data_IF_955780131093
#
_entry.id   IF_955780131093
#
_cell.length_a   1.000
_cell.length_b   1.000
_cell.length_c   1.000
_cell.angle_alpha   90.00
_cell.angle_beta   90.00
_cell.angle_gamma   90.00
#
_symmetry.space_group_name_H-M   'P 1'
#
loop_
_entity.id
_entity.type
_entity.pdbx_description
1 polymer ?
#
# COMPACT_ATOMS: atom_id res chain seq x y z
N UNK A 1 -18.95 -16.21 18.53
CA UNK A 1 -18.41 -15.28 17.91
C UNK A 1 -18.09 -16.26 16.58
N UNK A 2 -19.45 -15.92 15.26
CA UNK A 2 -19.25 -16.69 14.07
C UNK A 2 -18.74 -15.63 13.19
N UNK A 3 -17.17 -16.20 12.56
CA UNK A 3 -16.04 -15.61 11.81
C UNK A 3 -17.00 -15.10 10.86
N UNK A 4 -16.90 -13.54 10.65
CA UNK A 4 -17.04 -12.83 9.36
C UNK A 4 -15.81 -13.04 8.25
N UNK A 5 -16.41 -13.37 7.17
CA UNK A 5 -15.95 -14.12 6.00
C UNK A 5 -15.19 -12.99 5.25
N UNK A 6 -14.09 -12.67 5.23
CA UNK A 6 -13.89 -12.09 4.10
C UNK A 6 -13.10 -12.73 3.06
N UNK A 7 -13.31 -12.18 2.23
CA UNK A 7 -12.89 -13.15 0.38
C UNK A 7 -11.70 -12.64 -0.05
N UNK A 8 -10.23 -12.86 -0.18
CA UNK A 8 -9.34 -12.35 -0.19
C UNK A 8 -8.07 -13.02 -0.95
N UNK A 9 -7.49 -11.96 -1.96
CA UNK A 9 -7.00 -12.28 -3.36
C UNK A 9 -5.53 -11.80 -3.36
N UNK A 10 -4.29 -13.00 -3.34
CA UNK A 10 -2.83 -12.51 -3.98
C UNK A 10 -2.60 -13.99 -5.00
N UNK A 11 -2.32 -13.44 -6.07
CA UNK A 11 -1.01 -14.19 -7.04
C UNK A 11 0.51 -13.71 -6.68
N UNK A 12 1.15 -14.62 -7.16
CA UNK A 12 2.13 -14.75 -7.67
C UNK A 12 2.32 -14.63 -8.86
N UNK A 13 2.54 -13.15 -9.04
CA UNK A 13 3.21 -13.49 -10.75
C UNK A 13 4.81 -12.54 -10.68
N UNK A 14 5.42 -13.09 -9.26
CA UNK A 14 6.45 -12.97 -8.88
C UNK A 14 7.50 -14.68 -9.18
N UNK A 15 8.18 -14.61 -10.33
CA UNK A 15 9.23 -15.56 -10.24
C UNK A 15 9.86 -16.05 -8.87
N UNK A 16 9.10 -16.32 -7.67
CA UNK A 16 9.69 -16.63 -6.21
C UNK A 16 10.67 -17.85 -6.40
N UNK A 17 11.42 -18.02 -6.73
CA UNK A 17 12.47 -19.03 -6.18
C UNK A 17 11.66 -19.61 -4.87
N UNK A 18 11.61 -21.01 -4.48
CA UNK A 18 11.25 -21.37 -3.31
C UNK A 18 12.61 -21.32 -2.78
N UNK A 19 12.86 -20.75 -1.73
CA UNK A 19 14.22 -20.67 -0.66
C UNK A 19 13.60 -21.10 0.63
N UNK A 20 12.90 -22.12 1.17
CA UNK A 20 12.48 -22.83 2.28
C UNK A 20 12.96 -23.89 2.82
N UNK A 21 13.65 -24.07 2.97
CA UNK A 21 14.78 -25.63 3.40
C UNK A 21 14.05 -26.25 4.44
N UNK A 22 13.66 -27.13 4.31
CA UNK A 22 13.22 -28.26 5.20
C UNK A 22 12.61 -29.27 4.32
N UNK A 23 13.48 -30.49 4.20
CA UNK A 23 13.30 -31.80 5.22
C UNK A 23 12.63 -33.12 3.96
N UNK A 24 12.75 -33.37 2.86
CA UNK A 24 13.08 -34.51 2.47
C UNK A 24 12.96 -34.71 0.98
N UNK A 25 14.40 -34.91 0.73
CA UNK A 25 15.11 -35.73 -0.86
C UNK A 25 16.68 -36.18 -0.31
N UNK A 26 16.65 -36.91 0.41
CA UNK A 26 18.11 -37.77 0.10
C UNK A 26 18.37 -37.96 -1.30
N UNK A 27 18.47 -37.38 -2.14
CA UNK A 27 19.65 -37.85 -2.94
C UNK A 27 21.18 -37.95 -2.72
N UNK A 28 21.77 -38.94 -2.20
CA UNK A 28 23.47 -39.19 -2.59
C UNK A 28 23.71 -39.16 -3.70
N UNK A 29 24.24 -38.04 -4.37
CA UNK A 29 24.75 -37.79 -5.93
C UNK A 29 25.53 -36.59 -6.12
N UNK A 30 26.41 -37.06 -6.16
CA UNK A 30 27.66 -35.87 -6.13
C UNK A 30 26.98 -34.42 -7.18
N UNK A 31 27.26 -33.44 -6.71
CA UNK A 31 27.53 -32.01 -6.74
C UNK A 31 27.72 -31.23 -5.93
N UNK A 32 29.51 -30.73 -6.17
CA UNK A 32 29.73 -29.69 -5.73
C UNK A 32 28.93 -28.35 -5.49
N UNK A 33 28.26 -28.14 -4.82
CA UNK A 33 27.99 -26.62 -4.96
C UNK A 33 29.34 -25.13 -4.86
N UNK A 34 30.03 -24.93 -5.89
CA UNK A 34 31.01 -24.61 -5.82
C UNK A 34 30.26 -22.91 -5.72
N UNK A 35 29.61 -22.48 -5.19
CA UNK A 35 28.71 -21.18 -5.17
C UNK A 35 28.93 -20.49 -3.76
N UNK A 36 29.90 -19.78 -2.96
CA UNK A 36 29.96 -19.45 -1.70
C UNK A 36 28.91 -18.14 -1.73
N UNK A 37 28.00 -18.19 -2.21
CA UNK A 37 26.99 -17.49 -2.24
C UNK A 37 25.58 -17.75 -1.53
N UNK A 38 24.76 -16.87 -1.32
CA UNK A 38 22.97 -16.79 -0.76
C UNK A 38 22.69 -16.04 -1.58
N UNK A 39 21.07 -15.92 -1.77
CA UNK A 39 20.39 -14.78 -2.05
C UNK A 39 19.13 -14.60 -1.51
N UNK A 40 19.16 -13.14 -1.33
CA UNK A 40 18.15 -12.34 -0.72
C UNK A 40 17.19 -11.94 -1.72
N UNK A 41 16.15 -11.72 -1.51
CA UNK A 41 14.94 -10.71 -2.38
C UNK A 41 14.82 -9.38 -1.63
N UNK A 42 15.43 -8.37 -1.81
CA UNK A 42 15.40 -6.94 -1.69
C UNK A 42 14.45 -6.50 -1.48
N UNK A 43 13.83 -5.19 -0.95
CA UNK A 43 12.56 -4.52 -0.57
C UNK A 43 11.80 -4.57 -1.43
N UNK A 44 12.17 -3.96 -2.38
CA UNK A 44 11.67 -3.58 -3.74
C UNK A 44 11.51 -4.88 -5.02
N UNK A 45 12.01 -6.33 -3.92
CA UNK A 45 11.68 -7.48 -5.13
C UNK A 45 13.08 -7.78 -5.98
N UNK A 46 13.78 -7.58 -5.97
CA UNK A 46 15.08 -7.69 -6.85
C UNK A 46 15.87 -9.21 -6.18
N UNK A 47 16.07 -9.69 -6.37
CA UNK A 47 17.03 -10.73 -6.28
C UNK A 47 18.53 -10.40 -6.23
N UNK A 48 19.60 -10.28 -5.26
CA UNK A 48 20.62 -9.66 -4.88
C UNK A 48 21.25 -10.80 -3.82
N UNK A 49 22.35 -10.81 -4.96
CA UNK A 49 23.70 -12.33 -4.36
C UNK A 49 24.95 -11.70 -3.20
N UNK A 50 24.99 -12.54 -1.70
CA UNK A 50 25.89 -12.09 -1.01
C UNK A 50 26.46 -13.30 -0.74
N UNK A 51 28.04 -12.53 -0.34
CA UNK A 51 28.85 -14.05 0.09
C UNK A 51 28.49 -14.11 1.32
N UNK A 52 28.70 -15.85 1.74
CA UNK A 52 28.54 -16.36 2.68
C UNK A 52 29.16 -16.04 3.77
N UNK A 53 30.27 -15.64 3.75
CA UNK A 53 31.31 -15.02 4.53
C UNK A 53 31.64 -14.13 5.25
N UNK A 54 31.27 -13.05 4.30
CA UNK A 54 31.11 -11.87 4.44
C UNK A 54 30.10 -10.73 4.56
N UNK A 55 28.94 -11.73 4.23
CA UNK A 55 27.29 -11.06 4.22
C UNK A 55 27.48 -9.52 3.34
N UNK A 56 28.63 -9.37 1.94
CA UNK A 56 28.74 -8.39 1.20
C UNK A 56 27.81 -9.31 -0.24
N UNK A 57 27.34 -7.51 -0.97
CA UNK A 57 26.74 -7.78 -1.82
C UNK A 57 27.88 -8.72 -2.94
N UNK A 58 27.55 -9.19 -3.72
CA UNK A 58 28.55 -9.69 -4.95
C UNK A 58 27.36 -9.46 -6.40
N UNK A 59 28.45 -9.04 -6.73
CA UNK A 59 27.62 -8.86 -8.68
C UNK A 59 29.03 -9.24 -9.48
N UNK A 60 28.06 -10.44 -10.45
CA UNK A 60 28.71 -10.94 -11.05
C UNK A 60 28.79 -10.18 -12.91
N UNK A 61 28.42 -9.01 -12.93
CA UNK A 61 28.60 -8.46 -13.71
C UNK A 61 29.37 -6.71 -13.83
N UNK A 62 29.62 -6.05 -14.93
CA UNK A 62 30.63 -5.37 -14.73
C UNK A 62 30.68 -4.28 -13.64
N UNK A 63 32.27 -4.42 -12.86
CA UNK A 63 32.25 -3.41 -11.63
C UNK A 63 31.90 -2.34 -12.09
N UNK A 64 31.15 -1.72 -11.06
CA UNK A 64 30.65 -0.47 -10.67
C UNK A 64 31.65 0.57 -9.91
N UNK A 65 31.72 1.77 -10.39
CA UNK A 65 32.38 2.70 -8.93
C UNK A 65 31.92 2.97 -8.18
N UNK A 66 31.28 2.30 -7.51
CA UNK A 66 30.25 2.63 -6.39
C UNK A 66 30.87 2.42 -4.88
N UNK A 67 30.48 2.88 -4.52
CA UNK A 67 31.36 2.85 -2.77
C UNK A 67 30.29 2.44 -1.49
N UNK A 68 30.98 1.84 -0.61
CA UNK A 68 30.11 1.86 0.72
C UNK A 68 29.48 0.38 0.25
N UNK A 69 29.81 -0.93 -0.35
CA UNK A 69 29.17 -2.09 -0.19
C UNK A 69 28.70 -2.57 1.11
N UNK A 70 29.54 -2.58 2.31
CA UNK A 70 28.60 -2.85 3.58
C UNK A 70 27.53 -2.11 3.98
N UNK A 71 27.40 -0.94 3.77
CA UNK A 71 26.53 -0.09 4.37
C UNK A 71 25.35 -0.99 2.97
N UNK A 72 25.60 -0.78 1.54
CA UNK A 72 24.19 -1.64 0.91
C UNK A 72 23.97 -2.68 1.03
N UNK A 73 25.17 -3.93 1.21
CA UNK A 73 24.80 -5.33 1.84
C UNK A 73 23.67 -5.19 3.26
N UNK A 74 24.03 -3.85 4.56
CA UNK A 74 23.64 -3.83 5.56
C UNK A 74 22.18 -3.22 5.18
N UNK A 75 21.86 -2.22 4.32
CA UNK A 75 20.24 -1.83 3.60
C UNK A 75 19.17 -2.62 3.02
N UNK A 76 19.97 -3.34 2.20
CA UNK A 76 18.95 -4.62 1.83
C UNK A 76 18.69 -5.80 2.77
N UNK A 77 19.83 -6.22 4.09
CA UNK A 77 19.20 -7.25 5.39
C UNK A 77 18.82 -6.40 6.11
N UNK A 78 18.65 -5.07 6.68
CA UNK A 78 17.74 -4.67 6.86
C UNK A 78 16.43 -4.48 7.08
N UNK A 79 16.33 -3.72 5.69
CA UNK A 79 15.26 -4.02 5.29
C UNK A 79 14.18 -5.01 4.80
N UNK A 80 14.69 -5.87 4.35
CA UNK A 80 14.52 -7.21 4.37
C UNK A 80 13.80 -8.00 5.61
N UNK A 81 14.97 -7.93 6.84
CA UNK A 81 14.22 -8.14 7.77
C UNK A 81 13.02 -7.72 8.65
N UNK A 82 13.01 -5.97 8.26
CA UNK A 82 11.99 -5.54 8.36
C UNK A 82 10.19 -6.23 7.79
N UNK A 83 10.56 -6.31 6.36
CA UNK A 83 9.38 -7.16 5.83
C UNK A 83 9.09 -8.42 6.37
N UNK A 84 9.99 -9.19 6.68
CA UNK A 84 9.80 -10.26 7.71
C UNK A 84 9.89 -10.40 8.81
N UNK A 85 9.56 -9.36 9.50
CA UNK A 85 8.62 -8.95 10.89
C UNK A 85 6.94 -9.00 10.03
N UNK A 86 6.59 -8.69 9.45
CA UNK A 86 5.21 -8.14 8.86
C UNK A 86 4.13 -8.79 9.65
N UNK A 87 3.16 -8.40 10.30
CA UNK A 87 1.88 -9.08 10.44
C UNK A 87 1.04 -10.28 9.91
N UNK A 88 1.26 -9.43 8.29
CA UNK A 88 1.11 -10.25 7.31
C UNK A 88 1.79 -10.96 6.59
N UNK A 89 3.39 -12.03 6.91
CA UNK A 89 4.27 -12.35 6.47
C UNK A 89 3.46 -14.19 6.40
N UNK A 90 2.37 -13.94 6.90
CA UNK A 90 1.81 -15.63 6.90
C UNK A 90 0.35 -15.58 6.43
N UNK A 91 -0.11 -14.57 5.62
CA UNK A 91 -1.15 -14.01 5.27
C UNK A 91 -1.21 -15.24 3.81
N UNK A 92 -2.34 -16.06 3.42
CA UNK A 92 -2.97 -16.93 2.64
C UNK A 92 -4.24 -16.45 2.25
N UNK A 93 -4.07 -15.43 0.92
CA UNK A 93 -5.48 -15.50 0.27
C UNK A 93 -6.32 -16.69 -0.19
N UNK A 94 -7.66 -16.38 -0.37
CA UNK A 94 -8.90 -17.71 -0.44
C UNK A 94 -8.98 -17.37 -1.84
N UNK A 95 -7.98 -18.36 -2.43
CA UNK A 95 -8.23 -18.88 -4.16
C UNK A 95 -9.65 -19.49 -4.33
N UNK A 96 -9.93 -19.21 -5.62
CA UNK A 96 -11.02 -20.03 -6.37
C UNK A 96 -10.87 -21.52 -6.19
N UNK A 97 -11.26 -22.81 -5.83
CA UNK A 97 -10.98 -23.71 -5.83
C UNK A 97 -11.80 -24.30 -7.55
N UNK A 98 -11.34 -24.19 -8.24
CA UNK A 98 -11.56 -25.17 -9.87
C UNK A 98 -12.26 -26.46 -10.22
N UNK A 99 -12.00 -27.21 -8.67
CA UNK A 99 -12.16 -28.42 -8.88
C UNK A 99 -13.49 -28.61 -8.15
N UNK A 100 -14.75 -29.01 -8.75
CA UNK A 100 -15.80 -29.23 -8.32
C UNK A 100 -15.78 -30.39 -6.69
N UNK A 101 -16.45 -29.66 -6.44
CA UNK A 101 -16.94 -30.04 -4.92
C UNK A 101 -17.08 -31.67 -4.91
N UNK A 102 -18.22 -32.82 -3.97
CA UNK A 102 -18.42 -33.73 -4.02
C UNK A 102 -20.49 -33.49 -4.69
N UNK A 103 -20.70 -32.61 -5.18
CA UNK A 103 -21.97 -32.18 -5.73
C UNK A 103 -21.76 -31.91 -7.18
N UNK A 104 -19.82 -31.84 -7.65
CA UNK A 104 -20.01 -31.04 -8.88
C UNK A 104 -20.34 -29.70 -9.08
N UNK A 105 -19.90 -28.79 -7.96
CA UNK A 105 -20.42 -27.75 -7.87
C UNK A 105 -18.64 -26.88 -7.75
N UNK A 106 -18.75 -25.53 -8.38
CA UNK A 106 -17.08 -25.27 -7.98
C UNK A 106 -17.56 -23.70 -7.43
N UNK A 107 -16.04 -22.99 -6.93
CA UNK A 107 -16.79 -21.52 -6.37
C UNK A 107 -16.96 -20.48 -6.83
N UNK A 108 -17.56 -21.12 -8.27
CA UNK A 108 -17.49 -19.69 -9.30
C UNK A 108 -18.56 -18.83 -9.19
N UNK A 109 -19.69 -19.07 -8.07
CA UNK A 109 -21.12 -18.45 -8.14
C UNK A 109 -20.54 -17.41 -6.87
N UNK A 110 -19.43 -18.27 -5.93
CA UNK A 110 -19.29 -17.39 -4.74
C UNK A 110 -18.04 -16.00 -5.09
N UNK A 111 -17.64 -16.42 -6.60
CA UNK A 111 -16.43 -15.78 -7.45
C UNK A 111 -17.13 -14.81 -8.34
N UNK A 112 -18.21 -14.84 -8.32
CA UNK A 112 -18.30 -14.12 -9.70
C UNK A 112 -18.43 -12.74 -9.23
N UNK A 113 -19.68 -12.55 -8.21
CA UNK A 113 -19.70 -11.26 -7.85
C UNK A 113 -18.37 -10.48 -7.71
N UNK A 114 -17.18 -10.79 -7.31
CA UNK A 114 -15.90 -10.17 -7.48
C UNK A 114 -15.42 -10.09 -8.86
N UNK A 115 -15.72 -10.85 -9.65
CA UNK A 115 -14.90 -10.58 -11.34
C UNK A 115 -15.82 -9.36 -11.91
N UNK A 116 -17.35 -9.49 -11.47
CA UNK A 116 -18.25 -8.55 -11.92
C UNK A 116 -17.93 -6.99 -11.60
N UNK A 117 -17.59 -6.67 -10.24
CA UNK A 117 -16.81 -5.68 -9.68
C UNK A 117 -15.52 -5.41 -10.50
N UNK A 118 -14.28 -6.06 -10.47
CA UNK A 118 -13.31 -5.88 -11.09
C UNK A 118 -13.22 -4.90 -12.49
N UNK A 119 -14.00 -5.45 -13.18
CA UNK A 119 -14.87 -4.78 -14.48
C UNK A 119 -15.27 -2.96 -14.38
N UNK A 120 -14.92 -2.71 -12.77
CA UNK A 120 -15.60 -0.85 -12.79
C UNK A 120 -14.24 -0.51 -12.10
N UNK A 121 -14.01 1.27 -11.66
CA UNK A 121 -13.02 1.47 -11.24
C UNK A 121 -13.75 1.36 -9.87
N UNK A 122 -14.97 1.66 -9.42
CA UNK A 122 -15.05 1.40 -7.95
C UNK A 122 -16.70 1.19 -7.50
N UNK A 123 -16.60 0.45 -6.40
CA UNK A 123 -17.87 -0.15 -6.15
C UNK A 123 -18.44 -0.41 -4.68
N UNK A 124 -19.86 0.01 -4.58
CA UNK A 124 -20.59 0.32 -3.09
C UNK A 124 -20.37 -0.56 -2.27
N UNK A 125 -20.11 -2.08 -2.80
CA UNK A 125 -20.21 -3.43 -2.55
C UNK A 125 -18.70 -3.76 -1.92
N UNK A 126 -17.91 -3.28 -2.09
CA UNK A 126 -16.16 -2.74 -1.14
C UNK A 126 -16.20 -2.70 -0.37
N UNK A 127 -15.80 -3.28 1.09
CA UNK A 127 -16.00 -3.01 2.21
C UNK A 127 -17.48 -2.49 3.02
N UNK A 128 -18.58 -3.38 2.74
CA UNK A 128 -19.81 -2.77 2.94
C UNK A 128 -19.87 -2.72 4.38
N UNK A 129 -20.57 -1.84 5.03
CA UNK A 129 -21.10 -1.68 6.47
C UNK A 129 -22.42 -2.67 7.00
N UNK A 130 -22.02 -3.74 7.40
CA UNK A 130 -23.03 -4.69 7.84
C UNK A 130 -23.81 -3.92 8.95
N UNK A 131 -25.34 -4.68 8.61
CA UNK A 131 -26.39 -4.33 9.87
C UNK A 131 -25.39 -3.93 11.35
N UNK A 132 -24.72 -5.08 11.98
CA UNK A 132 -24.10 -4.86 13.14
C UNK A 132 -23.27 -3.73 13.31
N UNK A 133 -22.32 -3.99 12.49
CA UNK A 133 -21.34 -2.92 12.64
C UNK A 133 -22.03 -1.39 12.69
N UNK A 134 -22.93 -1.19 11.47
CA UNK A 134 -23.61 0.47 11.96
C UNK A 134 -23.80 0.42 13.21
N UNK A 135 -24.67 -0.91 13.75
CA UNK A 135 -25.49 -0.56 14.55
C UNK A 135 -24.65 -0.62 16.10
N UNK A 136 -23.35 -1.17 15.97
CA UNK A 136 -22.17 -0.75 16.86
C UNK A 136 -21.70 0.55 16.91
N UNK A 137 -21.31 1.00 15.51
CA UNK A 137 -21.03 2.62 15.51
C UNK A 137 -22.28 3.58 16.16
N UNK A 138 -22.91 3.40 15.57
CA UNK A 138 -24.35 4.17 15.97
C UNK A 138 -24.60 4.49 17.52
N UNK A 139 -24.25 3.07 18.43
CA UNK A 139 -24.32 2.56 19.71
C UNK A 139 -23.11 3.87 20.40
N UNK A 140 -22.12 3.92 19.65
CA UNK A 140 -20.81 4.82 20.68
C UNK A 140 -21.52 6.46 20.67
N UNK A 141 -21.63 6.96 21.77
CA UNK A 141 -22.13 7.82 22.42
C UNK A 141 -20.84 9.15 22.50
N UNK A 142 -19.64 9.02 22.52
CA UNK A 142 -18.48 9.49 22.38
C UNK A 142 -17.83 9.90 20.96
N UNK A 143 -17.50 10.85 20.97
CA UNK A 143 -16.71 11.52 19.80
C UNK A 143 -15.28 10.79 19.30
N UNK A 144 -14.76 10.53 20.66
CA UNK A 144 -13.29 10.12 20.42
C UNK A 144 -13.71 8.17 19.67
N UNK A 145 -14.46 7.89 20.69
CA UNK A 145 -14.75 6.67 20.66
C UNK A 145 -15.20 6.36 18.81
N UNK A 146 -15.96 6.89 18.50
CA UNK A 146 -16.34 7.21 16.75
C UNK A 146 -14.90 7.63 16.09
N UNK A 147 -14.20 8.19 16.18
CA UNK A 147 -13.20 8.31 15.91
C UNK A 147 -11.95 7.41 15.82
N UNK A 148 -11.80 6.89 17.69
CA UNK A 148 -11.05 5.32 17.69
C UNK A 148 -11.45 4.19 16.28
N UNK A 149 -12.72 4.32 16.09
CA UNK A 149 -13.52 3.59 15.38
C UNK A 149 -13.14 3.53 13.72
N UNK A 150 -13.28 4.90 13.49
CA UNK A 150 -12.93 5.24 12.23
C UNK A 150 -11.44 4.85 11.62
N UNK A 151 -10.24 4.97 12.70
CA UNK A 151 -9.32 5.12 12.52
C UNK A 151 -9.10 3.68 12.50
N UNK A 152 -9.42 2.61 13.09
CA UNK A 152 -8.95 1.47 13.69
C UNK A 152 -9.98 0.29 11.94
N UNK A 153 -10.93 1.22 11.55
CA UNK A 153 -11.59 0.42 10.43
C UNK A 153 -10.86 0.63 9.28
N UNK A 154 -10.27 1.87 9.25
CA UNK A 154 -9.17 2.31 7.96
C UNK A 154 -7.80 1.70 7.94
N UNK A 155 -7.34 1.00 9.16
CA UNK A 155 -6.34 -0.15 8.64
C UNK A 155 -5.01 0.57 8.76
N UNK A 156 -5.05 1.76 8.84
CA UNK A 156 -4.07 2.80 8.87
C UNK A 156 -2.84 2.69 9.92
N UNK A 157 -1.95 2.62 10.00
CA UNK A 157 -1.07 2.21 11.03
C UNK A 157 0.31 3.17 10.55
N UNK A 158 0.72 3.61 12.01
CA UNK A 158 1.84 4.58 12.03
C UNK A 158 3.22 3.68 11.66
N UNK A 159 3.98 4.31 11.13
CA UNK A 159 5.28 3.32 10.77
C UNK A 159 6.52 4.25 11.66
N UNK A 160 6.88 5.08 11.55
CA UNK A 160 7.46 6.26 13.02
C UNK A 160 7.92 5.85 13.97
N UNK A 161 6.49 5.63 14.82
CA UNK A 161 6.61 5.05 16.18
C UNK A 161 5.34 4.03 15.95
N UNK A 162 5.30 2.88 17.28
CA UNK A 162 4.56 2.13 17.49
C UNK A 162 3.37 2.91 17.99
N UNK A 163 2.25 3.15 17.85
CA UNK A 163 0.93 3.76 18.89
C UNK A 163 0.12 2.82 19.05
N UNK A 164 -0.05 2.81 20.67
CA UNK A 164 -0.81 2.04 21.65
C UNK A 164 -2.34 1.77 20.95
N UNK A 165 -2.83 1.23 21.24
CA UNK A 165 -4.81 1.16 20.90
C UNK A 165 -5.06 2.08 22.08
N UNK A 166 -5.06 2.57 23.22
CA UNK A 166 -5.28 3.27 24.10
C UNK A 166 -5.13 4.80 24.28
N UNK A 167 -3.65 4.94 23.11
CA UNK A 167 -2.88 6.21 23.01
C UNK A 167 -4.10 6.61 21.70
N UNK A 168 -4.82 5.95 20.86
CA UNK A 168 -5.79 6.36 19.42
C UNK A 168 -6.79 7.32 20.05
N UNK A 169 -6.62 8.51 19.19
CA UNK A 169 -8.03 9.96 19.68
C UNK A 169 -7.72 10.33 20.97
N UNK A 170 -6.29 10.12 21.79
CA UNK A 170 -5.81 10.96 22.72
C UNK A 170 -5.45 12.71 23.16
N UNK A 171 -5.65 12.74 22.04
CA UNK A 171 -5.21 14.56 21.40
C UNK A 171 -6.50 14.95 21.07
N UNK A 172 -6.82 15.78 21.89
CA UNK A 172 -8.26 17.01 21.67
C UNK A 172 -8.51 17.63 20.69
N UNK A 173 -9.36 18.56 20.26
CA UNK A 173 -9.67 19.28 19.31
C UNK A 173 -9.14 20.70 19.28
N UNK A 174 -8.61 20.44 20.63
CA UNK A 174 -7.60 22.21 21.13
C UNK A 174 -5.55 21.45 20.38
N UNK A 175 -5.79 20.03 19.87
CA UNK A 175 -4.26 19.77 20.28
C UNK A 175 -3.68 18.95 21.72
N UNK A 176 -4.17 19.08 22.32
CA UNK A 176 -4.02 19.22 23.61
C UNK A 176 -4.01 16.95 23.79
N UNK A 177 -2.63 16.78 24.15
CA UNK A 177 -2.96 14.77 24.90
C UNK A 177 -3.74 15.14 26.19
N UNK A 178 -4.82 14.21 25.96
CA UNK A 178 -5.52 13.96 27.37
C UNK A 178 -5.09 12.98 28.13
N UNK A 179 -4.05 11.56 27.67
CA UNK A 179 -3.45 10.90 28.68
C UNK A 179 -1.62 11.15 29.12
N UNK A 180 -1.94 11.50 30.12
CA UNK A 180 -0.32 12.27 30.15
C UNK A 180 1.10 10.97 29.88
N UNK A 181 0.44 9.80 30.49
CA UNK A 181 1.66 8.69 30.28
C UNK A 181 1.79 8.27 28.50
N UNK A 182 1.08 9.11 27.71
CA UNK A 182 1.32 8.95 26.09
C UNK A 182 2.34 10.22 25.86
N UNK A 183 2.83 11.07 27.06
CA UNK A 183 3.73 12.42 26.79
C UNK A 183 4.68 12.52 25.89
N UNK A 184 4.96 11.28 26.04
CA UNK A 184 6.78 10.99 24.73
C UNK A 184 6.52 10.44 23.44
N UNK A 185 5.10 9.94 23.46
CA UNK A 185 4.68 9.89 21.97
C UNK A 185 4.17 11.10 21.03
N UNK A 186 3.40 12.16 22.14
CA UNK A 186 2.80 12.99 21.51
C UNK A 186 3.91 13.73 21.40
N UNK A 187 5.22 14.05 22.27
CA UNK A 187 5.87 15.06 22.20
C UNK A 187 6.51 14.83 20.65
N UNK A 188 7.14 13.00 20.18
CA UNK A 188 8.07 13.04 19.34
C UNK A 188 7.06 13.26 18.27
N UNK A 189 5.90 12.77 17.73
CA UNK A 189 5.05 12.78 16.60
C UNK A 189 5.10 14.73 16.65
N UNK A 190 4.75 15.38 17.62
CA UNK A 190 4.58 16.66 17.54
C UNK A 190 5.39 17.49 16.85
N UNK A 191 6.84 17.16 17.76
CA UNK A 191 8.33 17.61 16.99
C UNK A 191 8.40 17.42 15.73
N UNK A 192 8.10 16.31 15.02
CA UNK A 192 8.32 15.82 13.83
C UNK A 192 7.12 15.73 12.46
N UNK A 193 5.99 15.94 13.12
CA UNK A 193 4.77 15.99 12.01
C UNK A 193 5.10 17.47 11.06
N UNK A 194 6.12 18.10 11.19
CA UNK A 194 6.14 19.11 9.78
C UNK A 194 7.90 18.98 9.31
N UNK A 195 8.36 17.82 9.67
CA UNK A 195 9.46 17.71 9.28
C UNK A 195 10.30 17.80 7.57
N UNK A 196 10.96 18.59 6.80
CA UNK A 196 11.27 18.95 5.89
C UNK A 196 12.38 17.64 5.25
N UNK A 197 12.20 16.69 5.94
CA UNK A 197 13.63 15.48 5.26
C UNK A 197 12.69 14.92 4.27
N UNK A 198 11.41 14.44 3.72
CA UNK A 198 11.24 14.06 2.51
C UNK A 198 9.93 14.31 2.95
N UNK A 199 8.50 14.69 1.94
CA UNK A 199 7.26 14.11 1.34
C UNK A 199 7.10 13.13 2.40
N UNK A 200 7.74 11.95 1.99
CA UNK A 200 7.25 10.56 2.33
C UNK A 200 7.10 10.11 4.09
N UNK A 201 8.63 11.35 4.38
CA UNK A 201 8.74 11.19 6.30
C UNK A 201 7.58 12.19 6.64
N UNK A 202 7.35 13.30 6.19
CA UNK A 202 5.82 14.50 6.26
C UNK A 202 4.64 13.43 6.63
N UNK A 203 4.47 12.79 5.29
CA UNK A 203 2.98 12.07 5.36
C UNK A 203 2.74 10.87 6.42
N UNK A 204 4.13 10.28 6.72
CA UNK A 204 4.32 9.18 7.75
C UNK A 204 4.17 9.78 9.30
N UNK A 205 4.76 11.13 9.40
CA UNK A 205 4.58 11.72 10.80
C UNK A 205 3.36 12.47 10.99
N UNK A 206 2.58 12.56 9.95
CA UNK A 206 1.28 13.51 9.68
C UNK A 206 0.21 12.42 9.88
N UNK A 207 0.58 10.87 9.48
CA UNK A 207 -0.19 9.76 10.00
C UNK A 207 -0.15 9.73 11.25
N UNK A 208 0.80 9.60 12.19
CA UNK A 208 1.03 8.97 13.31
C UNK A 208 0.49 10.46 13.95
N UNK A 209 0.42 11.67 14.10
CA UNK A 209 -0.63 12.49 13.98
C UNK A 209 -1.93 12.63 14.26
N UNK A 210 -2.92 11.96 12.97
CA UNK A 210 -3.88 11.53 12.45
C UNK A 210 -4.50 10.45 13.57
N UNK A 211 -3.49 9.35 13.62
CA UNK A 211 -4.12 8.32 14.92
C UNK A 211 -3.97 8.88 16.10
N UNK A 212 -3.21 9.92 16.29
CA UNK A 212 -3.43 10.29 17.88
C UNK A 212 -4.18 10.81 18.29
N UNK A 213 -5.27 11.54 17.11
CA UNK A 213 -5.98 12.34 17.33
C UNK A 213 -6.80 13.80 16.50
N UNK A 214 -5.21 14.17 15.67
CA UNK A 214 -5.52 15.08 15.18
C UNK A 214 -5.88 14.88 13.47
N UNK A 215 -7.25 14.95 13.15
CA UNK A 215 -7.54 15.04 12.29
C UNK A 215 -6.88 15.18 10.51
N UNK A 216 -6.63 16.45 10.54
CA UNK A 216 -5.70 17.08 9.87
C UNK A 216 -4.53 16.76 9.43
N UNK A 217 -3.81 15.44 10.23
CA UNK A 217 -2.50 14.70 10.11
C UNK A 217 -2.80 13.75 9.09
N UNK A 218 -4.03 13.37 8.29
CA UNK A 218 -4.16 12.66 7.31
C UNK A 218 -3.56 13.12 6.33
N UNK A 219 -4.12 14.61 5.78
CA UNK A 219 -4.95 15.41 5.04
C UNK A 219 -3.32 16.29 4.09
N UNK A 220 -1.81 15.88 4.90
CA UNK A 220 -0.94 16.70 4.74
C UNK A 220 0.40 15.30 4.38
N UNK A 221 1.03 16.44 3.24
CA UNK A 221 2.24 15.28 3.24
C UNK A 221 1.54 14.41 1.98
N UNK A 222 2.63 13.70 1.39
CA UNK A 222 2.41 12.82 -0.19
C UNK A 222 3.25 10.92 0.29
N UNK A 223 2.59 10.17 -0.05
CA UNK A 223 3.10 9.25 0.73
C UNK A 223 3.99 8.34 -0.86
N UNK A 224 4.54 9.40 -1.60
CA UNK A 224 5.49 8.96 -2.92
C UNK A 224 4.55 8.09 -4.03
N UNK A 225 5.33 6.31 -3.45
CA UNK A 225 4.80 5.66 -4.75
C UNK A 225 3.44 5.32 -3.88
N UNK A 226 3.32 4.92 -2.41
CA UNK A 226 2.57 4.04 -2.10
C UNK A 226 0.81 4.89 -2.19
N UNK A 227 0.66 4.64 -3.46
CA UNK A 227 -0.95 4.87 -3.91
C UNK A 227 -2.23 4.78 -3.00
N UNK A 228 -2.50 3.63 -2.84
CA UNK A 228 -3.68 3.06 -1.80
C UNK A 228 -3.56 3.79 -0.82
N UNK A 229 -2.25 3.78 -0.03
CA UNK A 229 -2.14 4.31 1.35
C UNK A 229 -2.38 5.63 1.05
N UNK A 230 -2.34 6.34 0.56
CA UNK A 230 -2.33 8.15 0.24
C UNK A 230 -3.68 8.45 -0.15
N UNK A 231 -4.55 7.82 -0.50
CA UNK A 231 -5.92 8.08 -1.19
C UNK A 231 -6.36 7.00 0.17
N UNK A 232 -6.87 6.33 0.92
CA UNK A 232 -6.84 5.95 2.10
C UNK A 232 -6.96 6.73 3.28
N UNK A 233 -5.81 7.50 3.67
CA UNK A 233 -5.66 8.56 4.88
C UNK A 233 -6.42 9.85 4.13
N UNK A 234 -6.56 10.30 3.51
CA UNK A 234 -7.35 11.23 2.52
C UNK A 234 -8.89 11.08 2.94
N UNK A 235 -8.81 9.85 2.51
CA UNK A 235 -10.35 9.86 2.73
C UNK A 235 -10.95 9.60 4.66
N UNK A 236 -9.95 8.70 4.70
CA UNK A 236 -10.55 8.67 6.47
C UNK A 236 -10.29 9.86 6.90
N UNK A 237 -9.87 11.26 6.08
CA UNK A 237 -10.04 12.65 7.06
C UNK A 237 -10.71 13.00 7.12
N UNK A 238 -11.87 12.75 5.44
CA UNK A 238 -12.80 13.07 5.28
C UNK A 238 -14.30 12.34 5.68
N UNK A 239 -13.83 11.42 6.18
CA UNK A 239 -14.49 10.53 6.54
C UNK A 239 -14.66 11.11 8.30
N UNK A 240 -13.25 11.91 8.81
CA UNK A 240 -13.01 11.99 9.91
C UNK A 240 -13.58 13.48 10.43
N UNK A 241 -14.12 14.38 9.67
CA UNK A 241 -15.08 15.79 9.12
C UNK A 241 -13.85 16.60 8.76
N UNK A 242 -12.82 16.67 8.03
CA UNK A 242 -11.97 17.09 7.51
C UNK A 242 -12.74 17.78 5.87
N UNK A 243 -13.69 18.78 5.82
CA UNK A 243 -14.30 19.27 4.94
C UNK A 243 -13.28 19.27 3.91
N UNK A 244 -12.48 19.97 3.70
CA UNK A 244 -11.21 20.49 3.09
C UNK A 244 -10.48 19.07 1.82
N UNK A 245 -10.56 17.85 2.51
CA UNK A 245 -10.33 16.50 2.48
C UNK A 245 -11.12 16.15 1.32
N UNK A 246 -12.66 16.48 1.08
CA UNK A 246 -13.68 16.40 -0.17
C UNK A 246 -13.20 16.99 -1.36
N UNK A 247 -12.64 18.26 -1.20
CA UNK A 247 -12.66 19.59 -2.54
C UNK A 247 -11.30 18.38 -2.65
N UNK A 248 -10.36 18.02 -1.77
CA UNK A 248 -9.26 17.50 -2.61
C UNK A 248 -9.17 16.37 -3.45
N UNK A 249 -10.36 15.46 -2.53
CA UNK A 249 -10.50 14.36 -3.12
C UNK A 249 -10.97 14.35 -4.58
N UNK A 250 -12.03 15.21 -4.63
CA UNK A 250 -12.53 15.28 -6.16
C UNK A 250 -11.61 16.15 -7.30
N UNK A 251 -9.98 16.78 -6.89
CA UNK A 251 -9.28 17.20 -7.56
C UNK A 251 -8.14 15.87 -7.71
N UNK A 252 -8.54 15.38 -6.96
CA UNK A 252 -7.93 13.80 -7.27
C UNK A 252 -8.21 13.31 -8.41
N UNK A 253 -9.07 13.21 -8.96
CA UNK A 253 -10.36 12.60 -10.16
C UNK A 253 -9.69 13.61 -10.90
N UNK A 254 -9.26 14.68 -11.43
CA UNK A 254 -9.65 15.23 -12.39
C UNK A 254 -8.30 15.54 -12.96
N UNK A 255 -6.84 15.89 -12.45
CA UNK A 255 -5.54 16.17 -12.37
C UNK A 255 -4.89 15.68 -11.74
N UNK A 256 -4.90 14.70 -11.01
CA UNK A 256 -4.08 13.94 -10.52
C UNK A 256 -3.69 12.29 -10.26
N UNK A 257 -4.19 12.12 -11.35
CA UNK A 257 -5.31 10.49 -11.38
C UNK A 257 -4.15 9.72 -10.87
N UNK A 258 -2.86 9.45 -11.55
CA UNK A 258 -2.25 8.10 -11.25
C UNK A 258 -1.03 8.56 -10.47
N UNK A 259 -1.06 10.20 -9.97
CA UNK A 259 -0.34 10.26 -9.24
C UNK A 259 -0.93 9.88 -7.53
N UNK A 260 -1.92 9.48 -7.29
CA UNK A 260 -3.00 8.48 -6.22
C UNK A 260 -3.00 7.21 -6.67
N UNK A 261 -2.71 6.72 -7.66
CA UNK A 261 -3.20 5.76 -8.51
C UNK A 261 -4.58 5.23 -8.96
N UNK A 262 -5.83 6.85 -9.11
CA UNK A 262 -7.00 6.58 -9.69
C UNK A 262 -6.80 6.84 -11.13
N UNK A 263 -8.08 6.57 -11.98
CA UNK A 263 -8.18 7.15 -13.04
C UNK A 263 -8.82 8.07 -12.84
N UNK A 264 -9.12 8.70 -14.28
CA UNK A 264 -9.50 10.08 -14.94
C UNK A 264 -11.36 10.05 -14.35
N UNK A 265 -12.25 10.57 -13.81
CA UNK A 265 -13.12 10.86 -13.50
C UNK A 265 -13.95 11.54 -13.08
N UNK A 266 -14.56 12.01 -14.41
CA UNK A 266 -15.10 13.67 -13.42
C UNK A 266 -16.44 13.85 -12.76
N UNK A 267 -17.19 12.61 -13.23
CA UNK A 267 -18.76 12.55 -12.38
C UNK A 267 -18.18 12.33 -11.02
N UNK A 268 -16.99 11.64 -10.52
CA UNK A 268 -16.69 11.12 -9.32
C UNK A 268 -15.93 12.81 -8.60
N UNK A 269 -15.55 13.31 -9.54
CA UNK A 269 -14.79 15.10 -9.03
C UNK A 269 -15.81 15.67 -9.17
N UNK A 270 -17.04 16.15 -9.57
CA UNK A 270 -18.09 16.69 -9.41
C UNK A 270 -19.27 16.00 -8.33
N UNK A 271 -19.20 14.95 -8.05
CA UNK A 271 -19.64 14.42 -6.58
C UNK A 271 -19.31 14.74 -5.35
N UNK A 272 -17.64 14.45 -5.79
CA UNK A 272 -16.92 15.22 -3.98
C UNK A 272 -16.95 16.97 -4.01
N UNK A 273 -17.31 17.62 -4.93
CA UNK A 273 -17.54 18.61 -5.02
C UNK A 273 -18.38 19.26 -4.69
N UNK A 274 -19.19 18.88 -4.83
CA UNK A 274 -21.37 18.46 -4.50
C UNK A 274 -20.97 18.17 -2.57
N UNK A 275 -20.42 17.33 -2.17
CA UNK A 275 -20.22 17.04 -1.50
C UNK A 275 -19.34 17.98 -0.09
N UNK A 276 -18.72 18.70 -0.68
CA UNK A 276 -17.53 19.50 -0.36
C UNK A 276 -18.67 21.02 0.06
N UNK A 277 -19.64 21.10 -0.61
CA UNK A 277 -20.47 22.57 -0.60
C UNK A 277 -21.39 22.20 0.86
N UNK A 278 -21.74 21.08 0.70
CA UNK A 278 -22.89 20.84 1.58
C UNK A 278 -23.01 19.46 2.27
N UNK A 279 -21.30 19.36 2.76
CA UNK A 279 -21.35 17.67 3.59
C UNK A 279 -21.89 17.10 4.70
N UNK A 280 -22.89 15.68 4.60
CA UNK A 280 -23.45 14.85 5.85
C UNK A 280 -22.73 14.70 6.75
N UNK A 281 -22.52 15.67 7.31
CA UNK A 281 -21.77 15.40 8.86
C UNK A 281 -22.85 14.82 10.01
N UNK A 282 -22.21 14.22 10.58
CA UNK A 282 -23.36 13.69 11.65
C UNK A 282 -23.12 15.08 12.62
N UNK A 283 -24.11 14.35 14.38
CA UNK A 283 -23.89 15.03 15.42
C UNK A 283 -22.83 15.45 15.97
N UNK A 284 -21.55 14.42 15.65
CA UNK A 284 -20.58 13.87 15.82
C UNK A 284 -19.23 15.35 15.17
N UNK A 285 -19.70 16.08 13.83
CA UNK A 285 -19.06 16.24 13.22
C UNK A 285 -18.74 15.32 12.18
N UNK A 286 -19.02 13.99 12.02
CA UNK A 286 -18.13 13.08 11.13
C UNK A 286 -18.68 12.27 10.03
N UNK A 287 -18.19 12.05 8.87
CA UNK A 287 -19.08 11.37 7.99
C UNK A 287 -18.60 9.54 7.73
N UNK A 288 -19.35 9.01 8.39
CA UNK A 288 -18.85 7.37 8.56
C UNK A 288 -19.04 6.65 7.46
N UNK A 289 -20.01 6.78 6.86
CA UNK A 289 -20.52 6.45 5.66
C UNK A 289 -20.39 6.79 4.51
N UNK A 290 -19.06 7.79 4.13
CA UNK A 290 -19.20 8.32 2.84
C UNK A 290 -19.20 6.94 1.89
N UNK A 291 -17.80 5.52 2.20
CA UNK A 291 -17.96 4.71 0.70
C UNK A 291 -19.34 4.63 0.81
N UNK A 292 -20.06 4.22 1.23
CA UNK A 292 -21.75 3.70 0.67
C UNK A 292 -22.31 5.10 -0.16
N UNK A 293 -21.83 6.56 0.04
CA UNK A 293 -21.98 7.72 -0.93
C UNK A 293 -21.18 7.14 -2.49
N UNK A 294 -20.26 7.07 -2.08
CA UNK A 294 -19.21 7.68 -3.10
C UNK A 294 -18.26 6.05 -3.59
N UNK A 295 -18.82 5.24 -2.68
CA UNK A 295 -18.40 3.83 -3.03
C UNK A 295 -16.59 4.12 -2.68
N UNK A 296 -16.01 2.68 -2.56
CA UNK A 296 -14.36 2.65 -2.96
C UNK A 296 -14.08 2.27 -3.83
N UNK A 297 -12.82 2.93 -4.41
CA UNK A 297 -12.51 2.76 -5.33
C UNK A 297 -11.12 2.17 -5.50
N UNK A 298 -11.01 1.58 -6.88
CA UNK A 298 -9.38 0.26 -6.90
C UNK A 298 -8.71 1.52 -7.14
N UNK A 299 -7.79 0.96 -6.58
CA UNK A 299 -6.31 2.01 -6.61
C UNK A 299 -5.24 0.90 -7.12
N UNK A 300 -4.62 1.70 -8.47
CA UNK A 300 -3.10 1.05 -8.94
C UNK A 300 -2.31 1.41 -8.19
N UNK A 301 -1.82 0.09 -7.63
CA UNK A 301 -0.58 0.46 -6.67
C UNK A 301 0.30 -1.12 -7.10
N UNK A 302 1.55 -0.21 -7.20
CA UNK A 302 3.04 -1.67 -7.75
C UNK A 302 3.33 -2.40 -6.23
N UNK A 303 2.90 -0.85 -5.10
CA UNK A 303 3.77 -1.81 -3.84
C UNK A 303 2.47 -1.99 -2.88
N UNK A 304 2.57 -3.93 -3.58
CA UNK A 304 1.95 -4.69 -3.42
C UNK A 304 2.62 -6.19 -2.46
N UNK A 305 1.65 -7.11 -2.05
CA UNK A 305 2.20 -8.59 -1.98
C UNK A 305 3.73 -8.15 -0.99
N UNK A 306 3.78 -7.63 -0.36
CA UNK A 306 5.44 -7.44 0.82
C UNK A 306 5.99 -7.16 -0.07
N UNK A 307 6.35 -6.29 -1.40
CA UNK A 307 7.35 -5.76 -2.32
C UNK A 307 6.55 -4.47 -2.55
N UNK A 308 7.96 -3.37 -1.75
CA UNK A 308 7.74 -2.02 -2.30
C UNK A 308 8.34 -1.90 -4.13
N UNK A 309 7.87 -2.48 -5.09
CA UNK A 309 8.09 -2.31 -5.90
C UNK A 309 8.42 -0.48 -6.69
N UNK A 310 7.36 0.16 -6.49
CA UNK A 310 7.66 1.53 -6.76
C UNK A 310 7.56 3.09 -5.84
N UNK A 311 8.47 2.66 -5.17
CA UNK A 311 7.90 3.71 -4.30
C UNK A 311 8.23 4.89 -4.38
N UNK A 312 8.98 5.33 -5.05
CA UNK A 312 9.42 6.51 -5.81
C UNK A 312 8.96 7.25 -6.74
N UNK A 313 7.44 6.91 -7.02
CA UNK A 313 6.91 7.51 -8.14
C UNK A 313 6.80 7.72 -9.60
N UNK A 314 8.13 6.84 -9.76
CA UNK A 314 9.20 7.39 -11.34
C UNK A 314 8.26 6.30 -12.24
N UNK A 315 7.32 5.14 -12.19
CA UNK A 315 6.72 4.73 -13.49
C UNK A 315 5.58 5.11 -13.44
N UNK A 316 4.85 5.50 -12.79
CA UNK A 316 3.31 6.50 -12.48
C UNK A 316 3.71 7.84 -13.29
N UNK A 317 4.49 8.30 -13.37
CA UNK A 317 4.53 9.78 -14.36
C UNK A 317 4.72 9.47 -15.92
N UNK A 318 5.66 8.35 -16.02
CA UNK A 318 5.56 7.91 -17.18
C UNK A 318 4.23 7.29 -17.83
N UNK A 319 4.09 6.57 -16.75
CA UNK A 319 2.05 6.35 -17.40
C UNK A 319 1.35 7.40 -17.62
N UNK A 320 1.15 8.26 -16.37
CA UNK A 320 0.48 9.47 -16.74
C UNK A 320 0.52 9.96 -17.90
N UNK A 321 1.62 10.21 -18.63
CA UNK A 321 2.19 10.77 -19.89
C UNK A 321 1.69 9.89 -20.78
N UNK A 322 1.62 8.49 -21.21
CA UNK A 322 1.31 7.74 -22.11
C UNK A 322 -0.51 7.46 -22.14
N UNK A 323 -0.79 7.61 -21.16
CA UNK A 323 -2.45 7.14 -20.95
C UNK A 323 -3.02 8.68 -21.39
N UNK A 324 -2.47 9.57 -20.21
CA UNK A 324 -3.15 11.08 -20.35
C UNK A 324 -3.13 12.09 -21.62
N UNK A 325 -1.53 12.10 -21.75
CA UNK A 325 -1.32 13.30 -22.78
C UNK A 325 -1.08 12.90 -24.11
N UNK A 326 -0.85 11.36 -24.14
CA UNK A 326 -0.27 10.84 -25.60
C UNK A 326 -1.46 9.91 -26.43
N UNK A 327 -2.11 9.48 -24.90
CA UNK A 327 -3.17 8.43 -25.92
C UNK A 327 -2.49 7.33 -26.08
N UNK A 328 -1.30 6.61 -25.98
CA UNK A 328 -0.32 5.65 -25.98
C UNK A 328 -1.13 4.38 -25.63
N UNK A 329 -1.91 4.22 -24.30
CA UNK A 329 -2.05 3.06 -23.54
C UNK A 329 -3.63 3.68 -23.03
N UNK A 330 -4.19 2.94 -22.71
CA UNK A 330 -5.52 2.82 -22.29
C UNK A 330 -5.39 2.87 -20.84
N UNK A 331 -5.69 3.25 -20.00
CA UNK A 331 -6.24 3.17 -18.59
C UNK A 331 -6.85 1.74 -18.41
N UNK A 332 -6.33 0.82 -17.60
CA UNK A 332 -7.30 -0.52 -17.95
C UNK A 332 -8.86 -0.44 -17.00
N UNK A 333 -9.02 0.54 -16.73
CA UNK A 333 -10.25 0.54 -15.59
C UNK A 333 -11.37 1.67 -16.42
N UNK A 334 -10.92 2.19 -17.28
CA UNK A 334 -11.23 2.89 -18.40
C UNK A 334 -12.82 2.67 -18.99
N UNK A 335 -13.84 2.76 -19.34
CA UNK A 335 -15.25 2.13 -19.92
C UNK A 335 -15.08 1.93 -20.93
N UNK A 336 -14.01 2.32 -21.74
CA UNK A 336 -13.50 1.53 -23.06
C UNK A 336 -12.45 0.95 -22.72
N UNK A 337 -11.87 0.20 -21.61
CA UNK A 337 -10.96 -0.91 -21.76
C UNK A 337 -11.62 -1.93 -21.80
N UNK A 338 -10.79 -2.85 -23.45
CA UNK A 338 -11.29 -4.30 -23.22
C UNK A 338 -10.24 -5.21 -22.80
N UNK A 339 -10.36 -6.72 -23.56
CA UNK A 339 -9.41 -7.71 -22.77
C UNK A 339 -7.82 -7.12 -23.51
N UNK A 340 -7.77 -7.17 -24.64
CA UNK A 340 -6.61 -6.48 -25.19
C UNK A 340 -6.06 -5.12 -24.94
N UNK A 341 -7.11 -3.77 -24.65
CA UNK A 341 -5.96 -3.22 -24.46
C UNK A 341 -5.28 -3.08 -22.73
N UNK A 342 -5.97 -4.06 -21.96
CA UNK A 342 -5.86 -3.74 -20.35
C UNK A 342 -4.57 -4.92 -20.39
N UNK A 343 -4.38 -5.99 -21.10
CA UNK A 343 -3.01 -7.31 -21.42
C UNK A 343 -1.83 -6.14 -22.21
N UNK A 344 -2.02 -5.26 -22.61
CA UNK A 344 -1.28 -3.95 -23.20
C UNK A 344 -0.81 -3.45 -22.66
N UNK A 345 -1.21 -2.48 -21.63
CA UNK A 345 -1.30 -2.30 -20.64
C UNK A 345 -0.30 -3.18 -19.47
N UNK A 346 -0.78 -3.73 -19.15
CA UNK A 346 -0.17 -5.22 -17.89
C UNK A 346 1.08 -5.64 -18.45
N UNK A 347 0.83 -5.84 -19.89
CA UNK A 347 2.60 -6.03 -20.83
C UNK A 347 3.46 -5.11 -20.58
N UNK A 348 3.00 -3.68 -20.80
CA UNK A 348 3.50 -2.64 -20.78
C UNK A 348 4.76 -2.19 -19.32
N UNK A 349 3.50 -2.33 -17.89
CA UNK A 349 4.04 -2.48 -16.84
C UNK A 349 5.08 -3.32 -16.84
N UNK A 350 5.17 -4.83 -17.03
CA UNK A 350 5.88 -5.86 -15.96
C UNK A 350 7.10 -5.70 -17.15
N UNK A 351 7.13 -5.06 -18.88
CA UNK A 351 8.50 -4.98 -19.29
C UNK A 351 9.47 -3.44 -18.73
N UNK A 352 8.36 -2.71 -18.42
CA UNK A 352 9.18 -1.00 -17.63
C UNK A 352 8.95 -1.06 -16.46
N UNK A 353 8.32 -2.01 -15.39
CA UNK A 353 8.87 -1.85 -13.98
C UNK A 353 9.98 -1.81 -13.61
N UNK A 354 10.48 -2.75 -13.93
CA UNK A 354 12.09 -3.38 -13.72
C UNK A 354 12.90 -2.31 -13.63
N UNK A 355 12.71 -1.54 -14.65
CA UNK A 355 13.56 -0.24 -15.58
C UNK A 355 13.63 1.11 -14.17
N UNK A 356 12.56 0.66 -13.45
CA UNK A 356 12.34 1.62 -13.09
C UNK A 356 13.04 1.93 -11.89
N UNK A 357 13.03 0.82 -11.46
CA UNK A 357 13.63 0.05 -9.49
C UNK A 357 14.50 0.41 -9.70
N UNK A 358 15.24 1.09 -8.45
CA UNK A 358 16.28 0.97 -7.75
C UNK A 358 17.04 -0.19 -8.01
N UNK A 359 18.76 -0.44 -8.13
CA UNK A 359 18.95 -1.35 -8.48
C UNK A 359 20.33 -2.10 -7.06
N UNK A 360 19.45 -2.46 -6.72
CA UNK A 360 20.18 -2.83 -5.15
C UNK A 360 20.92 -3.83 -5.00
N UNK A 361 20.86 -4.86 -6.69
CA UNK A 361 21.93 -5.58 -6.34
C UNK A 361 23.26 -4.99 -6.84
N UNK A 362 23.56 -4.23 -7.06
CA UNK A 362 24.92 -3.38 -6.96
C UNK A 362 25.87 -2.86 -5.79
N UNK A 363 27.01 -3.79 -6.09
CA UNK A 363 27.26 -3.30 -4.82
C UNK A 363 28.14 -1.80 -4.20
N UNK A 364 27.43 -1.21 -3.29
CA UNK A 364 27.21 0.24 -2.49
C UNK A 364 26.92 1.04 -3.49
N UNK A 365 26.82 2.17 -3.28
CA UNK A 365 26.21 3.07 -3.87
C UNK A 365 27.60 4.26 -4.38
N UNK A 366 26.19 4.94 -6.13
CA UNK A 366 27.39 5.64 -6.22
C UNK A 366 28.76 6.84 -6.06
N UNK A 367 29.74 6.90 -6.13
CA UNK A 367 30.66 7.70 -6.04
C UNK A 367 30.43 9.04 -5.57
N UNK A 368 29.13 9.81 -6.19
CA UNK A 368 28.70 11.22 -6.50
C UNK A 368 28.03 11.78 -5.21
N UNK A 369 27.40 10.65 -4.64
CA UNK A 369 26.01 11.03 -3.79
C UNK A 369 27.09 12.11 -2.19
N UNK A 370 25.83 12.21 -2.09
CA UNK A 370 26.99 13.10 -1.04
C UNK A 370 25.94 12.92 0.31
N UNK A 371 26.70 13.11 1.85
CA UNK A 371 26.24 12.20 2.49
C UNK A 371 24.50 12.29 2.95
N UNK A 372 24.15 13.66 2.66
CA UNK A 372 22.66 13.83 2.47
C UNK A 372 22.39 12.81 1.56
N UNK A 373 21.91 12.70 0.05
CA UNK A 373 21.49 11.82 -0.52
C UNK A 373 21.24 10.62 0.14
N UNK A 374 22.70 10.26 0.13
CA UNK A 374 23.12 8.78 1.26
C UNK A 374 21.87 8.85 2.27
N UNK A 375 22.11 9.22 2.93
CA UNK A 375 21.26 9.22 4.20
C UNK A 375 19.66 9.17 3.76
N UNK A 376 19.45 9.78 3.20
CA UNK A 376 17.96 10.01 2.70
C UNK A 376 17.78 9.08 2.03
N UNK A 377 18.41 8.50 1.30
CA UNK A 377 17.99 6.89 0.82
C UNK A 377 17.98 5.52 0.97
N UNK A 378 18.92 5.41 1.93
CA UNK A 378 19.23 4.55 3.51
C UNK A 378 17.54 4.89 3.84
N UNK A 379 17.86 6.21 4.55
CA UNK A 379 16.33 5.92 5.19
C UNK A 379 14.76 5.88 5.09
N UNK A 380 15.09 6.35 3.42
CA UNK A 380 13.51 6.05 2.83
C UNK A 380 13.00 5.04 2.75
N UNK A 381 14.30 4.09 2.20
CA UNK A 381 14.24 2.67 1.82
C UNK A 381 13.79 1.94 3.05
N UNK A 382 14.75 2.48 4.17
CA UNK A 382 14.20 1.64 5.49
C UNK A 382 12.11 1.58 5.58
N UNK A 383 12.43 3.40 5.23
CA UNK A 383 10.84 3.62 5.77
C UNK A 383 10.01 2.93 4.84
N UNK A 384 9.95 2.69 3.72
CA UNK A 384 9.29 2.34 2.64
C UNK A 384 9.44 0.95 3.04
N UNK A 385 10.21 -0.34 3.31
CA UNK A 385 9.83 -1.11 4.19
C UNK A 385 9.23 -1.45 5.19
N UNK A 386 8.81 -0.78 5.94
CA UNK A 386 8.43 -0.55 6.96
C UNK A 386 6.91 -0.30 6.75
N UNK A 387 6.53 0.44 5.63
CA UNK A 387 5.36 1.18 5.47
C UNK A 387 4.83 -0.35 5.20
N UNK A 388 5.27 -0.69 3.88
CA UNK A 388 5.22 -2.53 2.92
C UNK A 388 4.77 -3.49 3.99
N UNK A 389 5.61 -4.01 5.68
CA UNK A 389 5.69 -4.43 6.36
C UNK A 389 4.20 -4.14 7.34
N UNK A 390 3.60 -2.73 7.16
CA UNK A 390 2.28 -2.70 7.87
C UNK A 390 1.02 -2.67 7.09
N UNK A 391 1.41 -3.02 5.67
CA UNK A 391 0.48 -2.70 4.72
C UNK A 391 -0.16 -3.48 4.03
N UNK A 392 -1.83 -3.53 4.60
CA UNK A 392 -2.43 -4.92 4.31
C UNK A 392 -2.63 -5.72 2.93
N UNK A 393 -2.31 -6.74 2.53
CA UNK A 393 -2.12 -6.95 1.38
C UNK A 393 -3.11 -7.15 0.00
N UNK A 394 -4.41 -6.89 0.64
CA UNK A 394 -5.14 -6.26 -0.81
C UNK A 394 -5.40 -4.70 -0.95
N UNK A 395 -4.91 -3.83 -0.02
CA UNK A 395 -4.60 -2.53 0.32
C UNK A 395 -5.66 -2.36 1.48
N UNK A 396 -6.58 -1.01 1.30
CA UNK A 396 -6.96 -0.24 2.17
C UNK A 396 -8.44 -0.52 1.77
N UNK A 397 -9.36 -0.68 3.29
CA UNK A 397 -10.60 -1.02 2.83
C UNK A 397 -11.38 0.00 1.73
N UNK A 398 -10.79 1.54 1.62
CA UNK A 398 -11.51 2.42 0.74
C UNK A 398 -10.96 2.27 -0.40
N UNK A 399 -9.41 2.05 -0.57
CA UNK A 399 -8.44 1.97 -1.75
C UNK A 399 -7.80 0.40 -1.98
N UNK A 400 -8.75 -0.43 -2.26
CA UNK A 400 -8.20 -1.71 -2.64
C UNK A 400 -7.72 -1.88 -3.36
N UNK A 401 -6.54 -2.87 -3.78
CA UNK A 401 -6.04 -2.66 -5.05
C UNK A 401 -6.86 -3.23 -6.35
N UNK A 402 -6.15 -2.63 -7.29
CA UNK A 402 -6.50 -2.49 -8.69
C UNK A 402 -6.09 -4.06 -8.89
N UNK A 403 -6.94 -4.96 -10.16
CA UNK A 403 -6.33 -5.84 -10.53
C UNK A 403 -7.21 -5.84 -11.93
N UNK A 404 -6.55 -6.62 -12.86
CA UNK A 404 -7.62 -6.82 -14.37
C UNK A 404 -8.05 -7.56 -14.01
N UNK A 405 -9.60 -7.58 -14.64
CA UNK A 405 -10.15 -9.23 -14.51
C UNK A 405 -9.70 -10.50 -15.18
N UNK A 406 -8.47 -10.11 -16.38
CA UNK A 406 -7.95 -11.22 -16.81
C UNK A 406 -6.76 -11.42 -15.79
N UNK A 407 -6.03 -10.62 -14.98
CA UNK A 407 -5.34 -10.86 -13.82
C UNK A 407 -6.17 -12.11 -13.16
N UNK A 408 -6.72 -11.50 -11.98
CA UNK A 408 -8.06 -12.25 -11.68
C UNK A 408 -8.31 -13.53 -11.96
N UNK A 409 -8.49 -13.79 -13.38
CA UNK A 409 -8.90 -14.85 -14.19
C UNK A 409 -8.11 -15.67 -14.34
N UNK A 410 -6.78 -15.19 -14.48
CA UNK A 410 -5.61 -16.42 -14.73
C UNK A 410 -5.45 -16.67 -13.21
N UNK A 411 -5.66 -16.18 -12.18
CA UNK A 411 -5.65 -16.31 -10.54
C UNK A 411 -6.79 -17.69 -10.03
N UNK A 412 -7.27 -17.97 -11.34
CA UNK A 412 -8.37 -19.14 -11.33
C UNK A 412 -8.52 -20.32 -12.09
N UNK A 413 -7.49 -20.16 -12.97
CA UNK A 413 -6.82 -20.99 -13.85
C UNK A 413 -6.03 -21.78 -13.71
#
# INVERSE_FOLDING_TARGET
>A
MKKIIFIIIAILAVIVVAVISKGKLQNKGNLMDNTNTYTVIAHNGREVKFDKNTNLIVYDGKKSDNTNNDLASKLVLDSRSILDSSPYKNYKPLYYNPKPNSLGQTDYLAFKPWLDISYKASSNKLSPWTKSEKAYYESLKDKRDRYIYLVKRSNLKCTMIDIPEDAIGRVDSNGKLTKPEYAEIYDEVNAHKGTLKSMLFSAEWGMCAGILGNPMGFSYGNEAGFKARDYQRIFLAAQLGVTKALKFLGDLFEYTTYDIGLNKNLQMAEEFRRLAKNPPLDEYGMMPYLDEIVGSYFVMDFNRNGVAAMPDNSLYKDLRELVEDKGKLLDPRDLDANETTREEFISYVKSELPKFQDRLELPGFPKDWDDRTLSLFIDSTLLEAKIMSLTPPEGYPNAPYYNTPEELTRLYE
#
